data_IF_576110907485
#
_entry.id   IF_576110907485
#
_cell.length_a   1.000
_cell.length_b   1.000
_cell.length_c   1.000
_cell.angle_alpha   90.00
_cell.angle_beta   90.00
_cell.angle_gamma   90.00
#
_symmetry.space_group_name_H-M   'P 1'
#
loop_
_entity.id
_entity.type
_entity.pdbx_description
1 polymer ?
#
# COMPACT_ATOMS: atom_id res chain seq x y z
N UNK A 1 21.26 -1.63 -7.44
CA UNK A 1 19.80 -0.84 -7.64
C UNK A 1 20.06 0.44 -6.86
N UNK A 2 20.81 1.82 -7.50
CA UNK A 2 20.18 2.78 -6.17
C UNK A 2 19.21 3.17 -5.98
N UNK A 3 18.75 3.31 -4.55
CA UNK A 3 17.03 3.74 -3.53
C UNK A 3 17.22 5.05 -4.40
N UNK A 4 16.59 5.80 -5.32
CA UNK A 4 15.69 6.86 -5.22
C UNK A 4 15.11 7.26 -4.04
N UNK A 5 15.82 7.01 -3.11
CA UNK A 5 15.07 7.37 -1.59
C UNK A 5 15.37 9.16 -1.89
N UNK A 6 15.77 9.71 -2.77
CA UNK A 6 16.41 11.39 -2.75
C UNK A 6 15.76 11.86 -3.36
N UNK A 7 14.15 11.75 -3.56
CA UNK A 7 13.68 12.33 -4.11
C UNK A 7 13.20 12.12 -5.83
N UNK A 8 13.32 11.50 -6.20
CA UNK A 8 13.45 10.99 -7.44
C UNK A 8 11.75 10.32 -7.68
N UNK A 9 10.90 10.58 -7.38
CA UNK A 9 9.54 10.00 -7.09
C UNK A 9 9.20 9.26 -8.36
N UNK A 10 9.57 9.41 -9.58
CA UNK A 10 9.07 8.72 -10.52
C UNK A 10 9.48 7.31 -10.51
N UNK A 11 10.88 7.16 -9.94
CA UNK A 11 11.57 5.84 -10.00
C UNK A 11 10.89 5.01 -8.72
N UNK A 12 10.86 5.75 -7.72
CA UNK A 12 9.65 4.80 -6.67
C UNK A 12 8.50 4.24 -6.59
N UNK A 13 7.70 5.51 -7.26
CA UNK A 13 6.35 5.24 -8.40
C UNK A 13 6.82 3.87 -9.11
N UNK A 14 7.63 3.93 -9.69
CA UNK A 14 7.78 2.77 -10.81
C UNK A 14 7.71 1.29 -10.25
N UNK A 15 8.71 1.73 -8.80
CA UNK A 15 8.73 0.11 -7.88
C UNK A 15 7.56 -0.20 -7.31
N UNK A 16 7.12 1.13 -6.44
CA UNK A 16 5.31 0.08 -6.09
C UNK A 16 4.74 -0.42 -6.82
N UNK A 17 4.76 0.07 -8.18
CA UNK A 17 4.01 -0.37 -9.17
C UNK A 17 4.98 -1.64 -9.76
N UNK A 18 6.13 -2.14 -9.29
CA UNK A 18 6.53 -3.60 -10.07
C UNK A 18 6.09 -4.39 -8.58
N UNK A 19 5.98 -4.07 -7.63
CA UNK A 19 5.54 -5.05 -6.71
C UNK A 19 4.00 -5.89 -6.70
N UNK A 20 3.36 -4.78 -7.28
CA UNK A 20 2.11 -5.39 -7.96
C UNK A 20 2.04 -5.22 -9.17
N UNK A 21 2.40 -5.10 -10.59
CA UNK A 21 2.12 -5.35 -11.66
C UNK A 21 0.19 -5.49 -12.38
N UNK A 22 0.03 -4.56 -12.46
CA UNK A 22 -1.59 -4.80 -12.86
C UNK A 22 -1.54 -4.88 -14.35
N UNK A 23 -2.30 -5.74 -14.89
CA UNK A 23 -1.72 -6.31 -16.28
C UNK A 23 -3.48 -6.19 -16.46
N UNK A 24 -4.19 -5.16 -16.98
CA UNK A 24 -6.08 -5.20 -17.72
C UNK A 24 -5.73 -6.51 -18.97
N UNK A 25 -7.04 -6.97 -18.95
CA UNK A 25 -7.36 -8.20 -19.82
C UNK A 25 -7.04 -7.88 -21.31
N UNK A 26 -7.12 -6.74 -21.75
CA UNK A 26 -6.69 -6.57 -22.97
C UNK A 26 -5.21 -6.00 -23.42
N UNK A 27 -4.59 -5.80 -22.03
CA UNK A 27 -2.83 -5.35 -22.13
C UNK A 27 -2.59 -6.66 -21.94
N UNK A 28 -3.08 -7.68 -21.40
CA UNK A 28 -2.00 -9.06 -21.38
C UNK A 28 -2.90 -10.14 -21.91
N UNK A 29 -3.83 -10.17 -22.41
CA UNK A 29 -4.60 -11.16 -23.06
C UNK A 29 -3.64 -12.80 -23.74
N UNK A 30 -2.94 -12.93 -23.89
CA UNK A 30 -2.32 -13.99 -23.74
C UNK A 30 -1.93 -14.95 -22.00
N UNK A 31 -1.77 -14.20 -21.28
CA UNK A 31 -1.70 -14.47 -19.97
C UNK A 31 -2.55 -14.64 -19.31
N UNK A 32 -3.81 -14.11 -19.54
CA UNK A 32 -5.09 -14.27 -19.28
C UNK A 32 -5.45 -15.51 -19.98
N UNK A 33 -5.53 -15.68 -21.21
CA UNK A 33 -5.32 -16.97 -21.69
C UNK A 33 -5.26 -18.15 -21.44
N UNK A 34 -4.12 -17.69 -21.12
CA UNK A 34 -3.14 -19.25 -20.67
C UNK A 34 -4.18 -19.55 -19.27
N UNK A 35 -4.07 -18.48 -18.11
CA UNK A 35 -5.36 -18.53 -16.70
C UNK A 35 -6.18 -18.93 -17.09
N UNK A 36 -6.77 -18.58 -18.12
CA UNK A 36 -8.49 -18.97 -18.31
C UNK A 36 -8.04 -20.60 -18.67
N UNK A 37 -6.93 -21.30 -19.08
CA UNK A 37 -7.22 -22.48 -19.47
C UNK A 37 -6.43 -23.28 -18.77
N UNK A 38 -6.12 -23.23 -17.56
CA UNK A 38 -5.53 -23.98 -16.71
C UNK A 38 -6.06 -24.64 -15.82
N UNK A 39 -6.51 -26.20 -15.62
CA UNK A 39 -7.17 -26.85 -15.50
C UNK A 39 -7.82 -26.53 -13.79
N UNK A 40 -9.26 -26.93 -13.98
CA UNK A 40 -10.01 -26.49 -12.19
C UNK A 40 -9.28 -27.95 -11.44
N UNK A 41 -8.17 -27.52 -10.39
CA UNK A 41 -7.78 -28.49 -9.33
C UNK A 41 -8.95 -28.89 -8.55
N UNK A 42 -9.23 -29.81 -8.03
CA UNK A 42 -10.16 -29.61 -6.95
C UNK A 42 -8.87 -29.93 -5.39
N UNK A 43 -9.26 -29.59 -4.29
CA UNK A 43 -8.22 -29.79 -3.02
C UNK A 43 -8.52 -30.84 -2.77
N UNK A 44 -7.07 -31.48 -2.44
CA UNK A 44 -6.59 -32.41 -2.05
C UNK A 44 -6.83 -32.74 -0.11
N UNK A 45 -6.83 -33.64 0.21
CA UNK A 45 -6.97 -33.81 2.11
C UNK A 45 -6.03 -33.16 2.37
N UNK A 46 -4.35 -32.89 1.72
CA UNK A 46 -3.17 -32.15 2.13
C UNK A 46 -3.38 -30.65 2.27
N UNK A 47 -4.30 -30.03 1.04
CA UNK A 47 -4.32 -28.51 0.85
C UNK A 47 -5.35 -28.39 1.39
N UNK A 48 -6.72 -29.04 1.45
CA UNK A 48 -7.20 -29.06 2.75
C UNK A 48 -7.30 -28.53 4.32
N UNK A 49 -5.94 -29.43 4.82
CA UNK A 49 -5.54 -28.86 5.93
C UNK A 49 -5.09 -27.82 6.66
N UNK A 50 -4.17 -27.13 5.42
CA UNK A 50 -3.63 -26.46 5.57
C UNK A 50 -4.24 -24.75 5.30
N UNK A 51 -5.54 -24.89 4.96
CA UNK A 51 -6.20 -23.96 4.66
C UNK A 51 -6.56 -23.12 6.24
N UNK A 52 -6.58 -21.97 6.11
CA UNK A 52 -6.87 -21.33 6.83
C UNK A 52 -8.52 -21.29 7.72
N UNK A 53 -8.35 -21.65 9.11
CA UNK A 53 -9.81 -21.76 9.57
C UNK A 53 -10.96 -20.94 9.20
N UNK A 54 -10.88 -19.46 8.72
CA UNK A 54 -12.01 -18.96 8.13
C UNK A 54 -12.09 -18.99 6.63
N UNK A 55 -11.02 -19.90 5.85
CA UNK A 55 -11.42 -20.27 4.77
C UNK A 55 -12.25 -21.52 4.25
N UNK A 56 -13.42 -21.86 4.11
CA UNK A 56 -14.75 -22.38 3.82
C UNK A 56 -13.83 -23.21 2.42
N UNK A 57 -13.71 -24.80 2.61
CA UNK A 57 -13.52 -25.64 1.05
C UNK A 57 -14.23 -24.94 -0.35
N UNK A 58 -15.38 -25.04 -0.34
CA UNK A 58 -16.42 -24.78 -0.96
C UNK A 58 -16.02 -23.02 -1.45
N UNK A 59 -15.57 -21.76 -0.71
CA UNK A 59 -15.27 -20.58 -1.28
C UNK A 59 -13.84 -20.51 -1.87
N UNK A 60 -13.18 -21.54 -2.09
CA UNK A 60 -11.75 -21.66 -2.91
C UNK A 60 -12.26 -21.93 -4.83
N UNK A 61 -11.65 -21.27 -5.42
CA UNK A 61 -12.12 -20.44 -6.28
C UNK A 61 -11.45 -21.30 -7.49
N UNK A 62 -9.82 -21.15 -6.96
CA UNK A 62 -8.79 -21.90 -7.51
C UNK A 62 -7.76 -22.27 -6.44
N UNK A 63 -6.68 -22.62 -6.95
CA UNK A 63 -5.52 -22.61 -5.97
C UNK A 63 -4.29 -23.67 -6.84
N UNK A 64 -2.93 -22.94 -6.10
CA UNK A 64 -1.57 -23.84 -6.85
C UNK A 64 -0.50 -23.60 -5.16
N UNK A 65 0.35 -24.45 -5.71
CA UNK A 65 1.73 -24.42 -4.49
C UNK A 65 2.64 -24.63 -5.33
N UNK A 66 3.59 -23.55 -5.13
CA UNK A 66 4.44 -23.20 -5.64
C UNK A 66 5.84 -24.37 -5.18
N UNK A 67 6.99 -23.81 -5.64
CA UNK A 67 8.55 -24.49 -5.79
C UNK A 67 9.01 -24.21 -4.20
N UNK A 68 8.34 -23.79 -3.42
CA UNK A 68 8.38 -23.35 -2.18
C UNK A 68 7.76 -23.95 -1.14
N UNK A 69 6.78 -24.99 -1.70
CA UNK A 69 5.79 -25.62 -1.05
C UNK A 69 4.69 -24.34 -0.62
N UNK A 70 4.86 -23.05 -0.56
CA UNK A 70 3.90 -22.05 -0.86
C UNK A 70 2.16 -22.01 -0.92
N UNK A 71 1.33 -22.40 -0.19
CA UNK A 71 0.09 -22.51 -0.87
C UNK A 71 -0.55 -20.89 -0.96
N UNK A 72 -0.83 -21.12 -2.45
CA UNK A 72 -1.89 -20.02 -3.34
C UNK A 72 -3.63 -20.18 -3.03
N UNK A 73 -3.99 -19.01 -2.24
CA UNK A 73 -5.31 -19.71 -2.89
C UNK A 73 -7.05 -18.80 -3.23
N UNK A 74 -6.93 -18.41 -4.15
CA UNK A 74 -7.97 -17.47 -4.62
C UNK A 74 -9.19 -18.15 -3.92
N UNK A 75 -10.18 -16.98 -3.73
CA UNK A 75 -11.53 -16.99 -3.25
C UNK A 75 -12.22 -15.91 -3.87
N UNK A 76 -13.60 -15.73 -4.08
CA UNK A 76 -14.18 -14.37 -4.38
C UNK A 76 -14.14 -12.93 -3.29
N UNK A 77 -13.21 -13.15 -2.89
CA UNK A 77 -12.84 -12.00 -2.08
C UNK A 77 -11.20 -11.71 -1.37
N UNK A 78 -10.14 -12.77 -2.59
CA UNK A 78 -9.08 -11.86 -2.59
C UNK A 78 -8.46 -13.33 -2.59
N UNK A 79 -6.78 -13.01 -2.78
CA UNK A 79 -5.96 -14.05 -2.48
C UNK A 79 -5.11 -14.44 -1.95
N UNK A 80 -4.71 -15.62 -1.00
CA UNK A 80 -4.22 -16.09 0.01
C UNK A 80 -3.27 -16.62 0.05
N UNK A 81 -2.38 -16.14 0.55
CA UNK A 81 -0.57 -17.00 1.23
C UNK A 81 -0.99 -17.87 1.95
N UNK A 82 -0.28 -19.17 1.94
CA UNK A 82 -0.10 -19.77 3.67
C UNK A 82 0.98 -20.26 3.31
N UNK A 83 2.41 -19.94 3.94
CA UNK A 83 3.59 -20.30 4.37
C UNK A 83 3.98 -20.80 5.48
N UNK A 84 3.94 -22.38 5.66
CA UNK A 84 3.80 -22.76 6.95
C UNK A 84 5.25 -22.84 7.73
N UNK A 85 6.78 -22.50 6.34
CA UNK A 85 7.78 -22.54 6.90
C UNK A 85 8.26 -20.84 7.63
N UNK A 86 6.85 -19.82 7.65
CA UNK A 86 7.46 -18.47 8.20
C UNK A 86 6.91 -19.30 9.95
N UNK A 87 8.57 -18.58 10.69
CA UNK A 87 8.96 -18.39 12.05
C UNK A 87 6.73 -17.71 13.05
N UNK A 88 6.99 -16.58 12.39
CA UNK A 88 6.05 -15.53 12.60
C UNK A 88 4.55 -15.79 11.66
N UNK A 89 3.37 -16.00 12.55
CA UNK A 89 2.55 -16.44 12.59
C UNK A 89 1.36 -15.61 12.05
N UNK A 90 2.03 -14.10 12.23
CA UNK A 90 1.32 -13.20 11.19
C UNK A 90 1.71 -13.09 9.69
N UNK A 91 2.81 -13.65 9.65
CA UNK A 91 3.27 -13.91 7.76
C UNK A 91 3.04 -15.23 7.39
N UNK A 92 2.44 -16.13 8.34
CA UNK A 92 1.85 -16.98 7.99
C UNK A 92 0.88 -17.45 6.93
N UNK A 93 0.06 -15.95 6.78
CA UNK A 93 -1.12 -16.20 6.39
C UNK A 93 -1.15 -14.86 5.86
N UNK A 94 -1.32 -14.58 4.60
CA UNK A 94 -1.51 -13.22 4.35
C UNK A 94 -2.47 -13.20 3.38
N UNK A 95 -2.97 -11.81 2.90
CA UNK A 95 -4.09 -11.38 2.35
C UNK A 95 -4.04 -10.60 1.17
N UNK A 96 -3.91 -10.67 0.26
CA UNK A 96 -4.26 -9.79 -0.91
C UNK A 96 -5.33 -9.61 -1.37
N UNK A 97 -5.85 -7.99 -1.27
CA UNK A 97 -6.96 -7.49 -1.36
C UNK A 97 -7.08 -6.75 -2.17
N UNK A 98 -8.43 -5.53 -2.84
CA UNK A 98 -8.09 -4.50 -3.00
C UNK A 98 -7.16 -4.03 -4.06
N UNK A 99 -7.55 -3.28 -5.04
CA UNK A 99 -6.69 -2.21 -6.19
C UNK A 99 -5.43 -1.82 -5.39
N UNK A 100 -4.97 -2.30 -4.08
CA UNK A 100 -3.33 -1.98 -3.73
C UNK A 100 -3.13 -3.35 -3.97
N UNK A 101 -3.28 -4.53 -4.18
CA UNK A 101 -2.52 -5.74 -4.84
C UNK A 101 -3.23 -6.05 -6.06
N UNK A 102 -4.35 -6.00 -6.55
CA UNK A 102 -5.41 -6.55 -7.94
C UNK A 102 -5.72 -5.72 -7.87
N UNK A 103 -6.06 -6.21 -9.42
CA UNK A 103 -7.20 -5.53 -9.94
C UNK A 103 -9.45 -5.41 -9.79
N UNK A 104 -9.15 -6.67 -9.12
CA UNK A 104 -10.09 -6.67 -7.94
C UNK A 104 -10.05 -7.98 -7.04
N UNK A 105 -11.19 -8.48 -6.57
CA UNK A 105 -10.84 -9.05 -5.37
C UNK A 105 -11.41 -11.07 -5.72
N UNK A 106 -11.90 -10.73 -7.11
CA UNK A 106 -12.86 -12.31 -7.50
C UNK A 106 -11.48 -12.74 -8.40
N UNK A 107 -10.76 -13.99 -7.54
CA UNK A 107 -9.75 -14.38 -8.21
C UNK A 107 -10.28 -15.87 -8.78
N UNK A 108 -9.86 -15.84 -9.98
CA UNK A 108 -10.18 -17.09 -11.28
C UNK A 108 -9.11 -18.04 -11.17
N UNK A 109 -7.93 -17.96 -11.54
CA UNK A 109 -7.03 -18.38 -11.79
C UNK A 109 -5.76 -18.02 -10.69
N UNK A 110 -4.93 -18.79 -10.61
CA UNK A 110 -3.75 -18.70 -9.78
C UNK A 110 -2.46 -19.33 -10.73
N UNK A 111 -1.32 -19.15 -10.83
CA UNK A 111 -0.16 -19.90 -11.26
C UNK A 111 0.90 -18.82 -10.86
N UNK A 112 2.45 -20.17 -10.67
CA UNK A 112 3.49 -19.66 -9.86
C UNK A 112 3.42 -19.19 -10.61
N UNK A 113 4.97 -17.75 -11.06
CA UNK A 113 5.48 -17.80 -12.11
C UNK A 113 7.54 -17.69 -11.87
N UNK A 114 7.08 -19.05 -11.38
CA UNK A 114 8.81 -19.95 -11.24
C UNK A 114 9.66 -19.04 -10.33
N UNK A 115 9.34 -18.24 -9.67
CA UNK A 115 10.30 -17.47 -8.47
C UNK A 115 9.45 -17.51 -7.64
N UNK A 116 9.23 -16.21 -6.71
CA UNK A 116 8.53 -16.28 -5.64
C UNK A 116 7.60 -15.13 -5.53
N UNK A 117 7.19 -15.37 -6.83
CA UNK A 117 5.08 -15.02 -6.81
C UNK A 117 4.09 -15.73 -7.61
N UNK A 118 3.32 -15.03 -7.67
CA UNK A 118 1.88 -15.69 -9.15
C UNK A 118 1.61 -14.61 -9.43
N UNK A 119 0.84 -15.35 -10.77
CA UNK A 119 -0.12 -14.46 -11.30
C UNK A 119 -1.24 -15.08 -10.95
N UNK A 120 -2.08 -13.55 -11.53
CA UNK A 120 -3.54 -14.07 -10.47
C UNK A 120 -4.62 -13.51 -12.19
N UNK A 121 -5.29 -14.04 -12.11
CA UNK A 121 -6.35 -13.51 -12.69
C UNK A 121 -7.55 -13.50 -12.13
N UNK A 122 -8.13 -11.84 -12.27
CA UNK A 122 -9.39 -11.32 -11.89
C UNK A 122 -10.31 -11.56 -13.17
N UNK A 123 -11.07 -11.30 -12.33
CA UNK A 123 -12.71 -10.15 -13.74
C UNK A 123 -11.81 -9.60 -14.46
N UNK A 124 -11.47 -8.46 -13.89
CA UNK A 124 -11.15 -6.92 -14.23
C UNK A 124 -9.47 -7.23 -15.17
N UNK A 125 -9.06 -8.41 -14.79
CA UNK A 125 -7.51 -8.97 -15.62
C UNK A 125 -6.57 -9.62 -14.67
N UNK A 126 -5.61 -9.46 -15.36
CA UNK A 126 -4.66 -10.19 -14.80
C UNK A 126 -3.63 -8.84 -14.02
N UNK A 127 -3.30 -9.78 -12.74
CA UNK A 127 -2.14 -9.26 -11.32
C UNK A 127 -0.89 -10.14 -11.76
N UNK A 128 0.33 -9.49 -10.97
CA UNK A 128 1.85 -10.62 -11.13
C UNK A 128 2.23 -9.61 -9.86
N UNK A 129 1.83 -10.77 -9.01
CA UNK A 129 2.36 -10.51 -7.27
C UNK A 129 3.68 -11.15 -7.41
N UNK A 130 4.67 -10.45 -6.94
CA UNK A 130 6.59 -10.46 -6.58
C UNK A 130 6.19 -10.90 -4.77
N UNK A 131 6.30 -11.49 -4.34
CA UNK A 131 7.00 -11.45 -2.76
C UNK A 131 8.66 -11.20 -2.56
N UNK A 132 8.81 -9.98 -2.20
CA UNK A 132 10.68 -9.54 -1.67
C UNK A 132 10.50 -9.62 -0.38
N UNK A 133 11.72 -10.25 0.30
CA UNK A 133 11.93 -9.84 1.48
C UNK A 133 12.89 -8.45 1.30
N UNK A 134 12.47 -7.26 1.81
CA UNK A 134 12.85 -6.14 2.44
C UNK A 134 13.50 -6.04 3.86
N UNK A 135 14.56 -5.26 3.99
CA UNK A 135 14.90 -4.52 5.26
C UNK A 135 13.76 -3.76 5.93
N UNK A 136 13.43 -3.34 7.12
CA UNK A 136 12.69 -2.42 7.92
C UNK A 136 13.25 -1.52 7.42
N UNK A 137 14.37 -0.81 7.13
CA UNK A 137 14.74 0.28 6.64
C UNK A 137 14.21 0.79 5.42
N UNK A 138 14.01 0.21 4.25
CA UNK A 138 14.06 -0.44 3.02
C UNK A 138 11.99 0.01 3.05
N UNK A 139 11.79 -0.62 4.10
CA UNK A 139 10.46 -0.79 3.96
C UNK A 139 9.65 0.70 4.37
N UNK A 140 10.68 1.37 5.58
CA UNK A 140 10.11 2.60 6.20
C UNK A 140 10.43 3.77 4.96
N UNK A 141 11.46 3.28 4.40
CA UNK A 141 11.95 4.49 3.11
C UNK A 141 11.04 4.63 1.85
N UNK A 142 10.18 3.15 1.61
CA UNK A 142 9.23 3.31 0.70
C UNK A 142 8.04 3.80 0.89
N UNK A 143 7.38 3.96 2.44
CA UNK A 143 6.15 4.18 3.15
C UNK A 143 6.59 5.56 3.15
N UNK A 144 7.85 5.69 3.68
CA UNK A 144 8.36 7.74 3.74
C UNK A 144 8.00 8.32 2.21
N UNK A 145 7.99 7.89 1.33
CA UNK A 145 8.49 8.48 0.10
C UNK A 145 6.86 8.16 -0.66
N UNK A 146 6.04 7.53 -0.54
CA UNK A 146 4.56 7.15 -0.65
C UNK A 146 3.84 8.37 0.21
N UNK A 147 3.88 8.36 1.34
CA UNK A 147 3.11 9.44 2.29
C UNK A 147 3.58 10.41 1.74
N UNK A 148 4.48 10.92 1.17
CA UNK A 148 5.23 12.13 0.69
C UNK A 148 4.25 12.27 -0.34
N UNK A 149 3.73 11.23 -1.50
CA UNK A 149 3.98 11.65 -2.83
C UNK A 149 2.32 11.40 -2.92
N UNK A 150 1.70 11.03 -2.71
CA UNK A 150 0.20 10.29 -2.68
C UNK A 150 -0.48 10.74 -1.56
N UNK A 151 -0.23 10.24 -0.85
CA UNK A 151 -0.92 10.82 0.44
C UNK A 151 -0.99 12.22 1.55
N UNK A 152 0.20 12.51 0.80
CA UNK A 152 0.17 13.92 1.45
C UNK A 152 -0.76 15.11 0.67
N UNK A 153 -1.80 15.75 1.35
CA UNK A 153 -2.30 16.69 1.27
C UNK A 153 -2.52 17.90 1.81
N UNK A 154 -1.73 19.04 1.07
CA UNK A 154 -1.52 20.18 1.63
C UNK A 154 -0.85 20.17 3.01
N UNK A 155 0.35 19.55 3.34
CA UNK A 155 1.13 18.88 4.68
C UNK A 155 0.07 18.28 5.47
N UNK A 156 -0.92 17.25 5.07
CA UNK A 156 -1.28 16.42 6.18
C UNK A 156 -1.10 15.34 5.33
N UNK A 157 -0.73 14.33 6.02
CA UNK A 157 -1.39 12.97 5.56
C UNK A 157 -3.09 12.41 5.30
N UNK A 158 -3.61 12.31 4.64
CA UNK A 158 -4.47 11.97 4.10
C UNK A 158 -5.15 10.94 3.99
N UNK A 159 -6.43 10.14 4.08
CA UNK A 159 -6.88 9.30 3.44
C UNK A 159 -6.28 9.68 1.79
N UNK A 160 -6.79 8.25 1.34
CA UNK A 160 -6.35 8.25 -0.68
C UNK A 160 -7.29 7.38 -0.49
N UNK A 161 -8.23 7.36 -1.98
CA UNK A 161 -9.05 6.39 -2.76
C UNK A 161 -8.85 6.31 -3.88
N UNK A 162 -8.32 5.04 -5.08
CA UNK A 162 -8.35 4.63 -5.66
C UNK A 162 -9.39 5.28 -6.96
N UNK A 163 -8.87 6.41 -7.58
CA UNK A 163 -10.29 7.14 -8.41
C UNK A 163 -9.88 5.99 -10.20
N UNK A 164 -11.05 5.26 -10.14
CA UNK A 164 -10.73 4.51 -11.71
C UNK A 164 -11.00 5.49 -12.62
N UNK A 165 -12.32 6.29 -12.75
CA UNK A 165 -11.90 7.23 -13.64
C UNK A 165 -11.10 8.74 -14.12
N UNK A 166 -10.34 8.99 -12.82
CA UNK A 166 -9.24 9.70 -12.86
C UNK A 166 -7.51 8.66 -13.08
N UNK A 167 -8.02 7.73 -12.81
CA UNK A 167 -6.68 6.35 -12.88
C UNK A 167 -5.64 6.93 -12.25
N UNK A 168 -6.47 7.34 -10.80
CA UNK A 168 -5.15 8.07 -9.87
C UNK A 168 -5.81 7.56 -8.36
N UNK A 169 -4.80 7.31 -7.19
CA UNK A 169 -4.84 8.38 -6.27
C UNK A 169 -5.57 9.41 -5.70
N UNK A 170 -6.53 9.30 -5.38
CA UNK A 170 -6.95 10.68 -5.12
C UNK A 170 -7.60 10.51 -3.51
N UNK A 171 -6.89 11.82 -2.81
CA UNK A 171 -6.52 12.29 -1.15
C UNK A 171 -8.38 12.99 -0.79
N UNK A 172 -8.43 11.91 0.24
CA UNK A 172 -9.91 12.86 1.29
C UNK A 172 -9.25 13.14 2.29
N UNK A 173 -10.11 13.69 2.76
CA UNK A 173 -10.15 14.61 4.57
C UNK A 173 -10.50 13.32 5.00
N UNK A 174 -10.32 13.66 6.28
CA UNK A 174 -10.36 12.53 7.42
C UNK A 174 -10.43 12.92 8.67
N UNK A 175 -11.28 13.51 9.52
CA UNK A 175 -11.26 13.59 10.86
C UNK A 175 -9.87 13.24 11.81
N UNK A 176 -9.36 12.19 11.63
CA UNK A 176 -7.84 11.43 12.07
C UNK A 176 -7.13 12.08 10.92
N UNK A 177 -7.17 12.81 10.51
CA UNK A 177 -5.64 13.75 9.19
C UNK A 177 -4.51 14.01 10.17
N UNK A 178 -4.86 14.58 11.24
CA UNK A 178 -4.45 15.40 12.36
C UNK A 178 -3.24 13.84 13.09
N UNK A 179 -4.11 12.93 13.11
CA UNK A 179 -3.24 12.13 13.78
C UNK A 179 -2.53 11.09 13.39
N UNK A 180 -2.87 10.89 11.98
CA UNK A 180 -2.12 10.14 11.28
C UNK A 180 -0.99 10.66 10.81
N UNK A 181 -0.93 12.53 10.66
CA UNK A 181 -0.11 13.65 10.16
C UNK A 181 0.70 13.34 11.52
N UNK A 182 0.54 13.50 12.89
CA UNK A 182 1.55 13.37 13.97
C UNK A 182 2.39 12.20 14.04
N UNK A 183 1.23 10.84 13.72
CA UNK A 183 2.19 9.62 13.79
C UNK A 183 3.61 9.65 12.38
N UNK A 184 3.37 9.94 11.72
CA UNK A 184 4.29 10.48 10.82
C UNK A 184 5.90 11.29 10.80
N UNK A 185 5.04 12.39 11.41
CA UNK A 185 5.75 13.67 12.28
C UNK A 185 6.99 12.72 12.72
N UNK A 186 6.45 12.22 13.55
CA UNK A 186 7.42 11.26 15.10
C UNK A 186 8.31 10.52 14.45
N UNK A 187 7.64 9.54 13.33
CA UNK A 187 9.06 8.95 12.72
C UNK A 187 9.67 9.53 11.86
N UNK A 188 9.13 10.26 11.09
CA UNK A 188 10.43 11.21 10.03
C UNK A 188 11.30 12.26 10.95
N UNK A 189 10.80 12.78 12.28
CA UNK A 189 11.57 13.40 12.98
C UNK A 189 12.78 12.35 13.88
N UNK A 190 12.51 10.81 14.13
CA UNK A 190 13.28 9.74 14.52
C UNK A 190 14.31 9.60 13.60
N UNK A 191 13.34 9.12 11.81
CA UNK A 191 14.93 9.25 10.81
C UNK A 191 16.00 10.21 10.80
N UNK A 192 15.08 11.74 10.68
CA UNK A 192 16.40 12.40 11.04
C UNK A 192 17.47 12.68 11.30
N UNK A 193 16.52 12.42 13.29
CA UNK A 193 17.31 11.91 14.33
C UNK A 193 18.65 11.34 13.88
N UNK A 194 18.65 10.03 13.06
CA UNK A 194 18.96 8.87 13.23
C UNK A 194 19.85 8.92 11.98
N UNK A 195 20.22 9.77 11.15
CA UNK A 195 20.51 9.91 9.56
C UNK A 195 21.90 11.04 9.94
N UNK A 196 21.14 12.12 10.64
CA UNK A 196 22.17 12.66 10.86
C UNK A 196 23.48 12.64 11.96
N UNK A 197 23.37 11.57 12.44
CA UNK A 197 24.38 11.03 12.96
C UNK A 197 25.51 9.61 12.56
N UNK A 198 24.39 9.57 11.17
CA UNK A 198 25.22 7.79 10.83
C UNK A 198 26.05 8.10 9.93
N UNK A 199 27.37 7.97 9.31
CA UNK A 199 28.01 8.61 8.93
C UNK A 199 27.87 7.42 7.11
N UNK A 200 27.05 6.51 6.83
CA UNK A 200 26.70 6.19 6.04
C UNK A 200 25.85 7.02 5.02
N UNK A 201 24.77 7.78 5.72
CA UNK A 201 24.03 9.35 5.04
C UNK A 201 24.69 10.41 4.21
N UNK A 202 24.46 10.98 2.90
CA UNK A 202 25.07 11.62 2.70
C UNK A 202 24.33 13.13 2.94
N UNK A 203 24.91 14.14 3.36
CA UNK A 203 24.64 15.72 3.48
C UNK A 203 23.14 15.85 2.77
N UNK A 204 23.01 15.42 1.47
CA UNK A 204 21.71 15.74 0.57
C UNK A 204 20.50 14.51 1.12
N UNK A 205 20.84 13.59 1.94
CA UNK A 205 19.93 12.57 2.39
C UNK A 205 19.70 13.12 3.32
N UNK A 206 20.38 13.32 4.48
CA UNK A 206 20.13 14.14 5.86
C UNK A 206 19.61 15.46 5.84
N UNK A 207 19.79 16.30 4.43
CA UNK A 207 18.69 17.81 4.45
C UNK A 207 17.11 17.31 3.70
N UNK A 208 17.26 16.41 3.27
CA UNK A 208 15.76 15.24 2.40
C UNK A 208 15.20 15.40 3.89
N UNK A 209 15.89 14.35 4.51
CA UNK A 209 15.12 14.10 5.88
C UNK A 209 14.90 15.20 6.89
N UNK A 210 15.26 15.81 7.48
CA UNK A 210 15.35 17.70 7.75
C UNK A 210 14.28 18.54 7.12
N UNK A 211 14.15 18.15 6.10
CA UNK A 211 12.69 18.89 4.88
C UNK A 211 11.98 18.56 5.11
N UNK A 212 11.60 17.10 5.33
CA UNK A 212 10.45 15.96 5.33
C UNK A 212 10.07 16.40 6.78
N UNK A 213 10.98 16.26 7.57
CA UNK A 213 10.43 15.94 9.02
C UNK A 213 9.64 17.90 9.44
N UNK A 214 10.51 18.47 8.70
CA UNK A 214 10.12 19.99 8.95
C UNK A 214 8.73 20.37 8.69
N UNK A 215 8.46 19.43 7.84
CA UNK A 215 7.48 19.70 6.94
C UNK A 215 5.77 19.44 7.39
N UNK A 216 5.86 18.20 7.87
CA UNK A 216 5.05 17.17 9.03
C UNK A 216 4.73 18.01 10.25
N UNK A 217 5.99 18.30 11.04
CA UNK A 217 5.87 19.04 12.24
C UNK A 217 5.14 20.28 12.09
N UNK A 218 5.70 20.98 10.96
CA UNK A 218 4.53 22.69 10.59
C UNK A 218 3.29 22.35 10.35
N UNK A 219 2.84 21.17 10.05
CA UNK A 219 1.20 20.30 9.44
C UNK A 219 0.65 20.20 10.74
N UNK A 220 1.54 19.74 11.71
CA UNK A 220 0.87 19.45 13.50
C UNK A 220 0.55 20.77 13.81
N UNK A 221 1.54 21.69 14.00
CA UNK A 221 1.56 22.68 14.80
C UNK A 221 0.48 23.56 13.97
N UNK A 222 0.38 23.73 12.59
CA UNK A 222 -0.86 24.12 12.22
C UNK A 222 -2.50 24.10 12.81
N UNK A 223 -2.39 22.66 13.04
CA UNK A 223 -3.48 22.52 13.74
C UNK A 223 -3.87 22.60 15.17
N UNK A 224 -2.56 23.56 15.84
CA UNK A 224 -2.78 23.94 16.84
C UNK A 224 -3.29 25.66 16.74
N UNK A 225 -2.46 26.08 15.79
CA UNK A 225 -2.77 26.96 15.33
C UNK A 225 -4.26 27.73 14.71
N UNK A 226 -4.57 27.03 14.25
CA UNK A 226 -5.67 27.21 13.12
C UNK A 226 -7.74 27.79 14.02
N UNK A 227 -7.34 26.89 16.00
CA UNK A 227 -8.61 26.82 16.10
C UNK A 227 -8.28 28.69 17.24
N UNK A 228 -6.81 29.12 17.26
CA UNK A 228 -6.71 30.47 17.81
C UNK A 228 -7.27 30.28 19.17
N UNK A 229 -7.27 29.36 20.28
CA UNK A 229 -7.82 29.39 21.16
C UNK A 229 -7.17 28.25 21.80
N UNK A 230 -6.60 29.36 23.21
CA UNK A 230 -5.30 28.19 24.06
C UNK A 230 -5.92 26.85 24.18
N UNK A 231 -5.24 25.77 24.03
CA UNK A 231 -5.43 24.79 24.46
C UNK A 231 -6.30 23.85 23.60
N UNK A 232 -6.83 24.53 22.43
CA UNK A 232 -7.49 23.77 21.50
C UNK A 232 -6.65 22.89 20.09
N UNK A 233 -7.18 21.87 20.00
CA UNK A 233 -6.02 21.30 18.76
C UNK A 233 -7.28 20.94 17.78
N UNK A 234 -7.58 21.40 16.37
CA UNK A 234 -7.97 20.75 15.50
C UNK A 234 -7.43 19.07 15.36
N UNK A 235 -8.36 18.36 14.72
CA UNK A 235 -8.27 17.20 14.37
C UNK A 235 -8.20 16.89 12.68
N UNK A 236 -8.20 18.09 11.90
CA UNK A 236 -8.01 18.11 10.65
C UNK A 236 -8.32 19.58 10.06
N UNK A 237 -7.75 19.83 9.47
CA UNK A 237 -8.14 21.07 8.56
C UNK A 237 -9.26 21.06 6.98
N UNK A 238 -9.65 21.92 6.55
CA UNK A 238 -10.27 21.84 5.17
C UNK A 238 -10.42 22.65 4.45
N UNK A 239 -10.50 22.39 3.56
CA UNK A 239 -10.16 23.71 2.47
C UNK A 239 -11.27 23.18 1.30
N UNK A 240 -11.61 24.36 1.21
CA UNK A 240 -12.44 24.95 -0.63
C UNK A 240 -11.83 24.52 -1.57
N UNK A 241 -11.99 23.45 -1.93
CA UNK A 241 -11.21 23.27 -3.07
C UNK A 241 -12.33 23.50 -4.25
N UNK A 242 -11.55 24.04 -5.84
CA UNK A 242 -12.96 24.23 -6.79
C UNK A 242 -13.00 22.38 -7.23
N UNK A 243 -14.44 22.75 -7.51
CA UNK A 243 -15.11 21.41 -8.00
C UNK A 243 -15.56 20.32 -7.23
N UNK A 244 -15.22 20.72 -5.59
CA UNK A 244 -15.72 19.70 -4.62
C UNK A 244 -17.30 20.34 -4.08
N UNK A 245 -18.19 19.88 -4.37
CA UNK A 245 -19.43 20.36 -3.73
C UNK A 245 -19.79 20.06 -1.91
N UNK A 246 -18.99 20.35 -1.54
CA UNK A 246 -18.46 20.11 0.02
C UNK A 246 -18.45 21.30 0.54
N UNK A 247 -19.32 22.54 0.72
CA UNK A 247 -18.44 22.98 1.40
C UNK A 247 -18.05 22.77 2.91
N UNK A 248 -16.67 23.17 3.10
CA UNK A 248 -16.60 22.78 4.03
C UNK A 248 -16.61 24.05 5.28
N UNK A 249 -17.84 24.05 6.30
CA UNK A 249 -18.59 24.24 7.30
C UNK A 249 -17.50 24.68 8.04
N UNK A 250 -16.61 25.75 7.57
CA UNK A 250 -16.45 26.75 8.98
C UNK A 250 -15.25 25.81 10.32
N UNK A 251 -13.62 25.66 10.22
CA UNK A 251 -13.12 25.50 11.03
C UNK A 251 -11.79 26.31 10.78
N UNK A 252 -11.97 27.15 9.82
CA UNK A 252 -11.43 28.30 9.53
C UNK A 252 -12.08 29.94 9.48
N UNK A 253 -13.04 30.39 10.11
CA UNK A 253 -13.84 31.14 10.35
C UNK A 253 -12.69 31.83 11.49
N UNK A 254 -11.65 32.61 11.29
CA UNK A 254 -11.16 33.25 12.23
C UNK A 254 -12.57 34.59 12.40
N UNK A 255 -13.33 34.30 13.76
CA UNK A 255 -13.82 35.50 14.60
C UNK A 255 -12.73 36.90 14.20
#
# INVERSE_FOLDING_TARGET
MKHDYHGKPASLSARLMRVARRYKKEEKQEKAAELEALPKKELGENEKKRLPKFIVPRDVTCFCVDDKNVLWIGTNEGLWRVDESEKDELDRVQCFRSNACMLDNSVKAVEPDGKDGVWVLTESGVSHIEMRLLSVEHKANLHSAMDERIVQRRGMLSGTDWSAERNRWVPHESDNDGLWTALVAMGDICRYGVMKNDPKYTSEQVEHARKVATRWTEAVLLLEYIPAWKGKVASFVRYNEPGTNRASKGYLKRG
#
